data_IF_306943655554
#
_entry.id   IF_306943655554
#
_cell.length_a   1.000
_cell.length_b   1.000
_cell.length_c   1.000
_cell.angle_alpha   90.00
_cell.angle_beta   90.00
_cell.angle_gamma   90.00
#
_symmetry.space_group_name_H-M   'P 1'
#
loop_
_entity.id
_entity.type
_entity.pdbx_description
1 polymer ?
#
# COMPACT_ATOMS: atom_id res chain seq x y z
N UNK A 1 15.87 26.34 14.60
CA UNK A 1 14.73 25.69 13.30
C UNK A 1 15.14 26.75 11.97
N UNK A 2 15.28 25.63 11.28
CA UNK A 2 15.86 25.93 9.79
C UNK A 2 14.11 25.80 8.99
N UNK A 3 14.35 26.41 7.83
CA UNK A 3 12.78 26.62 6.84
C UNK A 3 12.99 25.10 6.30
N UNK A 4 11.80 24.49 6.51
CA UNK A 4 11.19 23.69 5.48
C UNK A 4 10.38 24.18 4.31
N UNK A 5 11.70 24.55 3.10
CA UNK A 5 10.68 24.99 2.08
C UNK A 5 12.08 24.24 0.91
N UNK A 6 11.83 22.96 0.74
CA UNK A 6 12.42 23.11 -0.87
C UNK A 6 11.93 21.94 -1.12
N UNK A 7 10.49 22.21 -2.12
CA UNK A 7 9.94 21.53 -3.38
C UNK A 7 10.80 20.29 -3.78
N UNK A 8 10.96 18.98 -3.32
CA UNK A 8 11.48 18.03 -3.95
C UNK A 8 10.54 17.55 -5.08
N UNK A 9 10.62 18.41 -6.08
CA UNK A 9 10.54 17.75 -7.36
C UNK A 9 11.68 17.34 -7.85
N UNK A 10 11.92 16.37 -7.54
CA UNK A 10 13.11 15.20 -8.42
C UNK A 10 12.31 14.39 -8.95
N UNK A 11 12.25 14.27 -10.24
CA UNK A 11 11.51 13.70 -11.18
C UNK A 11 12.05 12.57 -10.94
N UNK A 12 10.99 11.80 -10.18
CA UNK A 12 11.28 9.86 -10.70
C UNK A 12 10.60 9.68 -11.82
N UNK A 13 11.42 9.06 -12.93
CA UNK A 13 10.96 8.62 -13.85
C UNK A 13 10.30 7.47 -13.73
N UNK A 14 9.06 7.62 -13.50
CA UNK A 14 8.12 5.96 -13.73
C UNK A 14 8.29 5.34 -14.84
N UNK A 15 8.57 5.83 -15.61
CA UNK A 15 8.41 5.12 -17.21
C UNK A 15 9.86 4.44 -17.24
N UNK A 16 11.37 4.96 -16.60
CA UNK A 16 12.35 4.08 -17.35
C UNK A 16 12.49 2.65 -16.30
N UNK A 17 11.74 3.17 -15.06
CA UNK A 17 12.04 1.84 -14.06
C UNK A 17 11.02 0.86 -14.53
N UNK A 18 10.01 0.87 -15.09
CA UNK A 18 9.26 -0.17 -15.99
C UNK A 18 9.49 -0.85 -16.87
N UNK A 19 10.83 -0.18 -17.72
CA UNK A 19 11.18 -0.79 -18.48
C UNK A 19 12.54 -2.07 -18.49
N UNK A 20 12.89 -1.65 -17.00
CA UNK A 20 14.30 -3.17 -16.68
C UNK A 20 13.44 -4.20 -16.17
N UNK A 21 12.41 -4.28 -15.76
CA UNK A 21 11.39 -5.65 -15.06
C UNK A 21 11.19 -6.61 -15.46
N UNK A 22 11.86 -6.56 -17.31
CA UNK A 22 11.58 -7.68 -18.33
C UNK A 22 12.18 -8.83 -18.45
N UNK A 23 13.71 -8.76 -17.40
CA UNK A 23 14.54 -9.83 -17.97
C UNK A 23 14.82 -10.56 -16.48
N UNK A 24 14.12 -11.67 -16.23
CA UNK A 24 15.30 -12.85 -15.41
C UNK A 24 14.05 -13.84 -14.86
N UNK A 25 14.11 -15.18 -15.62
CA UNK A 25 13.56 -16.03 -15.52
C UNK A 25 13.95 -17.29 -14.17
N UNK A 26 13.54 -17.85 -13.33
CA UNK A 26 14.01 -18.45 -11.68
C UNK A 26 12.86 -19.39 -11.94
N UNK A 27 12.94 -21.15 -11.82
CA UNK A 27 11.87 -21.94 -11.63
C UNK A 27 11.58 -22.37 -10.59
N UNK A 28 11.79 -21.23 -9.58
CA UNK A 28 10.82 -21.55 -8.01
C UNK A 28 9.53 -20.49 -8.59
N UNK A 29 8.10 -20.44 -8.04
CA UNK A 29 7.22 -19.40 -8.35
C UNK A 29 7.97 -18.68 -6.96
N UNK A 30 7.78 -16.90 -8.25
CA UNK A 30 8.07 -15.89 -6.90
C UNK A 30 7.40 -15.92 -5.82
N UNK A 31 6.19 -16.15 -5.76
CA UNK A 31 5.03 -16.38 -4.23
C UNK A 31 5.80 -17.09 -3.26
N UNK A 32 6.47 -18.42 -3.74
CA UNK A 32 7.02 -19.14 -2.81
C UNK A 32 8.12 -18.10 -1.59
N UNK A 33 8.90 -18.34 -2.86
CA UNK A 33 10.31 -16.80 -2.39
C UNK A 33 10.15 -15.75 -1.73
N UNK A 34 8.67 -15.09 -1.90
CA UNK A 34 8.60 -13.79 -0.97
C UNK A 34 7.85 -14.30 0.32
N UNK A 35 7.05 -15.40 0.83
CA UNK A 35 6.70 -15.73 1.59
C UNK A 35 8.18 -16.94 2.52
N UNK A 36 9.14 -16.69 1.83
CA UNK A 36 10.13 -17.86 2.59
C UNK A 36 11.35 -16.78 3.27
N UNK A 37 11.11 -15.47 2.18
CA UNK A 37 11.86 -13.93 2.87
C UNK A 37 11.12 -13.60 4.14
N UNK A 38 9.71 -13.17 3.67
CA UNK A 38 9.06 -12.91 5.04
C UNK A 38 9.09 -13.81 6.06
N UNK A 39 8.93 -15.20 6.15
CA UNK A 39 9.10 -15.75 7.38
C UNK A 39 10.62 -15.57 8.39
N UNK A 40 11.75 -15.92 7.38
CA UNK A 40 12.89 -15.33 7.77
C UNK A 40 13.06 -14.19 8.19
N UNK A 41 12.80 -13.23 7.63
CA UNK A 41 12.97 -11.49 8.52
C UNK A 41 12.15 -11.42 9.52
N UNK A 42 11.04 -12.01 9.69
CA UNK A 42 9.69 -11.87 10.95
C UNK A 42 10.81 -12.83 12.11
N UNK A 43 11.41 -13.60 11.59
CA UNK A 43 12.29 -13.89 13.19
C UNK A 43 13.42 -13.27 13.41
N UNK A 44 14.04 -12.64 12.49
CA UNK A 44 14.76 -11.80 12.96
C UNK A 44 14.77 -10.80 13.93
N UNK A 45 13.57 -10.22 13.70
CA UNK A 45 12.66 -9.31 14.20
C UNK A 45 11.94 -9.35 14.85
N UNK A 46 11.64 -10.95 15.72
CA UNK A 46 10.97 -10.92 16.66
C UNK A 46 12.32 -11.10 17.83
N UNK A 47 13.32 -11.62 17.17
CA UNK A 47 14.43 -11.56 18.52
C UNK A 47 15.03 -10.50 18.64
N UNK A 48 15.04 -9.54 17.97
CA UNK A 48 15.47 -8.24 18.54
C UNK A 48 14.53 -7.16 19.02
N UNK A 49 12.91 -7.90 18.94
CA UNK A 49 11.96 -7.42 19.76
C UNK A 49 12.04 -7.95 21.08
N UNK A 50 12.46 -9.42 21.38
CA UNK A 50 12.61 -9.88 22.53
C UNK A 50 13.90 -9.32 23.28
N UNK A 51 15.06 -8.93 22.67
CA UNK A 51 15.65 -7.99 23.70
C UNK A 51 15.67 -6.69 23.06
N UNK A 52 13.86 -5.78 23.47
CA UNK A 52 13.32 -5.01 23.72
C UNK A 52 14.10 -3.72 23.03
N UNK A 53 14.57 -4.44 21.24
CA UNK A 53 14.49 -2.84 20.78
C UNK A 53 13.33 -3.66 19.26
N UNK A 54 11.96 -2.82 19.16
CA UNK A 54 11.77 -2.82 17.97
C UNK A 54 12.20 -1.96 16.80
N UNK A 55 12.63 -2.57 15.30
CA UNK A 55 12.68 -1.74 14.51
C UNK A 55 11.45 -0.49 14.02
N UNK A 56 11.76 0.33 13.30
CA UNK A 56 11.16 1.55 12.97
C UNK A 56 10.02 0.78 12.02
N UNK A 57 8.90 0.81 11.69
CA UNK A 57 8.68 0.16 10.61
C UNK A 57 7.49 1.59 9.88
N UNK A 58 7.64 2.04 8.69
CA UNK A 58 6.20 2.47 7.91
C UNK A 58 5.38 1.72 7.01
N UNK A 59 4.14 1.88 7.43
CA UNK A 59 3.55 1.22 6.94
C UNK A 59 1.97 1.82 6.46
N UNK A 60 2.51 1.64 4.86
CA UNK A 60 1.92 2.60 3.72
C UNK A 60 0.20 1.76 4.34
N UNK A 61 -1.07 2.39 4.38
CA UNK A 61 -2.50 1.55 4.31
C UNK A 61 -3.30 2.60 3.75
N UNK A 62 -4.54 2.27 3.12
CA UNK A 62 -5.61 1.96 2.11
C UNK A 62 -6.44 1.99 2.83
N UNK A 63 -6.96 1.56 4.10
CA UNK A 63 -8.24 1.61 4.95
C UNK A 63 -8.70 0.73 6.46
N UNK A 64 -9.21 0.89 7.13
CA UNK A 64 -8.91 0.07 8.13
C UNK A 64 -9.49 -1.60 8.10
N UNK A 65 -9.87 -1.74 7.15
CA UNK A 65 -10.00 -3.25 6.99
C UNK A 65 -9.03 -4.34 6.53
N UNK A 66 -8.32 -3.15 5.68
CA UNK A 66 -6.81 -3.71 5.00
C UNK A 66 -5.67 -3.66 5.94
N UNK A 67 -6.12 -2.39 7.20
CA UNK A 67 -4.76 -2.50 8.21
C UNK A 67 -4.99 -3.68 9.36
N UNK A 68 -6.33 -4.28 9.45
CA UNK A 68 -6.84 -4.86 10.81
C UNK A 68 -5.85 -5.77 11.01
N UNK A 69 -6.08 -6.72 9.92
CA UNK A 69 -5.32 -8.67 10.22
C UNK A 69 -3.55 -7.90 9.86
N UNK A 70 -3.35 -6.66 8.94
CA UNK A 70 -1.48 -7.05 8.93
C UNK A 70 -1.45 -6.44 10.30
N UNK A 71 -1.96 -5.14 10.88
CA UNK A 71 -1.46 -4.88 12.81
C UNK A 71 -1.10 -6.05 13.68
N UNK A 72 -2.50 -6.83 13.49
CA UNK A 72 -2.36 -7.91 14.40
C UNK A 72 -1.56 -8.93 14.04
N UNK A 73 -1.13 -8.99 12.51
CA UNK A 73 0.54 -10.00 12.19
C UNK A 73 1.83 -9.58 13.01
N UNK A 74 1.90 -8.21 12.40
CA UNK A 74 2.78 -7.70 12.75
C UNK A 74 3.29 -6.61 14.00
N UNK A 75 2.15 -6.16 14.91
CA UNK A 75 1.93 -4.69 15.34
C UNK A 75 3.11 -5.28 16.84
N UNK A 76 3.47 -6.09 17.14
CA UNK A 76 3.61 -6.56 18.59
C UNK A 76 5.06 -6.54 18.25
N UNK A 77 5.69 -6.34 16.99
CA UNK A 77 7.33 -6.90 16.47
C UNK A 77 7.97 -5.50 16.21
N UNK A 78 7.27 -4.60 15.90
CA UNK A 78 7.55 -3.09 15.32
C UNK A 78 7.49 -1.47 15.83
N UNK A 79 8.24 -0.66 16.18
CA UNK A 79 7.55 0.46 15.94
C UNK A 79 6.98 0.97 14.79
N UNK A 80 5.43 1.20 14.81
CA UNK A 80 4.83 1.24 13.63
C UNK A 80 4.36 2.47 13.33
N UNK A 81 4.77 2.84 12.39
CA UNK A 81 4.09 4.82 12.34
C UNK A 81 2.97 4.29 11.06
N UNK A 82 1.75 4.35 10.38
CA UNK A 82 0.82 4.27 9.28
C UNK A 82 0.99 5.41 8.27
N UNK A 83 0.88 5.31 7.45
CA UNK A 83 1.09 6.18 6.41
C UNK A 83 -0.54 6.18 5.69
N UNK A 84 -0.83 7.22 5.32
CA UNK A 84 -2.02 7.46 4.53
C UNK A 84 -1.68 8.25 3.56
N UNK A 85 -1.27 7.47 2.12
CA UNK A 85 -1.07 7.83 1.20
C UNK A 85 -1.86 7.37 0.01
N UNK A 86 -3.37 8.17 -0.41
CA UNK A 86 -3.60 7.57 -1.40
C UNK A 86 -4.68 8.57 -2.12
N UNK A 87 -3.65 8.72 -3.42
CA UNK A 87 -4.33 10.37 -4.14
C UNK A 87 -5.00 9.08 -4.94
N UNK A 88 -5.21 7.68 -5.70
CA UNK A 88 -5.82 7.06 -6.24
C UNK A 88 -7.40 6.91 -5.58
N UNK A 89 -7.48 6.94 -4.37
CA UNK A 89 -9.34 7.15 -3.97
C UNK A 89 -9.93 8.16 -4.23
N UNK A 90 -11.34 7.69 -4.60
CA UNK A 90 -12.28 8.74 -5.33
C UNK A 90 -13.47 8.39 -5.20
N UNK A 91 -14.65 8.98 -5.10
CA UNK A 91 -14.47 10.57 -4.69
C UNK A 91 -13.62 11.00 -3.62
N UNK A 92 -13.89 12.04 -3.50
CA UNK A 92 -13.27 12.77 -2.06
C UNK A 92 -13.69 12.34 -0.62
N UNK A 93 -14.95 12.00 -0.80
CA UNK A 93 -15.64 11.73 0.38
C UNK A 93 -15.12 10.60 1.09
N UNK A 94 -15.01 9.21 -0.49
CA UNK A 94 -14.60 8.10 -0.23
C UNK A 94 -13.43 8.10 0.61
N UNK A 95 -12.21 9.08 0.08
CA UNK A 95 -10.86 9.22 0.36
C UNK A 95 -11.18 9.80 2.52
N UNK A 96 -11.44 10.49 2.70
CA UNK A 96 -12.13 10.98 4.42
C UNK A 96 -13.12 10.08 5.05
N UNK A 97 -13.56 9.38 4.19
CA UNK A 97 -14.33 8.01 4.96
C UNK A 97 -13.50 7.30 5.71
N UNK A 98 -12.95 6.33 4.38
CA UNK A 98 -11.80 5.92 4.96
C UNK A 98 -10.34 5.99 5.69
N UNK A 99 -10.00 7.24 5.66
CA UNK A 99 -9.28 8.30 6.74
C UNK A 99 -9.93 7.82 8.28
N UNK A 100 -11.00 8.33 8.01
CA UNK A 100 -11.47 8.94 9.58
C UNK A 100 -12.17 7.81 10.57
N UNK A 101 -12.69 6.22 9.33
CA UNK A 101 -11.91 5.42 9.96
C UNK A 101 -11.29 5.02 10.52
N UNK A 102 -10.54 4.84 9.62
CA UNK A 102 -8.61 4.06 10.16
C UNK A 102 -8.20 5.13 11.50
N UNK A 103 -8.90 6.19 11.48
CA UNK A 103 -8.18 7.22 12.51
C UNK A 103 -9.18 6.58 14.21
N UNK A 104 -10.06 6.22 13.86
CA UNK A 104 -11.15 5.88 14.77
C UNK A 104 -10.64 4.52 15.10
N UNK A 105 -10.84 3.50 13.84
CA UNK A 105 -10.68 1.65 14.50
C UNK A 105 -9.06 1.90 15.21
N UNK A 106 -7.95 3.08 14.92
CA UNK A 106 -6.70 2.49 15.28
C UNK A 106 -6.31 2.72 17.21
N UNK A 107 -7.52 3.57 17.82
CA UNK A 107 -8.13 4.02 18.93
C UNK A 107 -8.22 2.92 19.57
N UNK A 108 -8.96 1.89 19.01
CA UNK A 108 -9.53 0.84 19.48
C UNK A 108 -9.08 -0.43 19.45
N UNK A 109 -8.05 -0.39 18.05
CA UNK A 109 -7.46 -1.59 18.05
C UNK A 109 -6.37 -2.06 19.31
N UNK A 110 -6.07 -3.03 19.66
CA UNK A 110 -5.07 -3.62 20.48
C UNK A 110 -3.51 -2.96 20.13
N UNK A 111 -3.18 -3.37 18.74
CA UNK A 111 -2.00 -2.96 18.41
C UNK A 111 -2.05 -1.67 17.59
N UNK A 112 -3.24 -0.87 17.54
CA UNK A 112 -3.39 0.39 16.95
C UNK A 112 -3.12 1.78 18.20
N UNK A 113 -3.52 1.18 19.28
CA UNK A 113 -3.21 2.18 19.90
C UNK A 113 -1.89 3.38 20.66
N UNK A 114 -0.60 2.25 20.10
CA UNK A 114 0.28 3.53 19.89
C UNK A 114 0.98 3.46 18.47
N UNK A 115 0.13 3.07 17.74
CA UNK A 115 0.69 3.70 16.17
C UNK A 115 0.07 5.34 15.65
N UNK A 116 1.23 5.64 15.35
CA UNK A 116 1.08 6.79 15.10
C UNK A 116 0.37 6.58 13.50
N UNK A 117 -0.41 7.78 13.08
CA UNK A 117 -1.21 7.90 11.65
C UNK A 117 -0.85 9.35 11.15
N UNK A 118 0.29 8.70 10.33
CA UNK A 118 0.63 10.17 8.71
C UNK A 118 -0.22 10.33 8.11
N UNK A 119 -0.75 11.82 7.93
CA UNK A 119 -1.60 11.80 6.76
C UNK A 119 -1.46 13.04 5.46
N UNK A 120 -0.23 12.75 4.78
CA UNK A 120 0.07 13.35 3.48
C UNK A 120 -1.26 14.32 3.13
N UNK A 121 -0.93 15.73 2.70
CA UNK A 121 -1.81 16.21 1.63
C UNK A 121 -2.42 15.30 0.99
N UNK A 122 -3.84 15.60 0.50
CA UNK A 122 -4.11 15.03 -0.72
C UNK A 122 -4.55 15.29 -1.80
N UNK A 123 -3.48 15.21 -2.66
CA UNK A 123 -3.74 15.67 -4.16
C UNK A 123 -3.97 14.32 -4.84
N UNK A 124 -5.14 14.24 -5.55
CA UNK A 124 -5.95 13.30 -6.78
C UNK A 124 -4.88 13.37 -8.21
N UNK A 125 -4.59 14.74 -8.30
CA UNK A 125 -3.83 15.20 -9.78
C UNK A 125 -2.43 14.01 -9.73
N UNK A 126 -1.41 14.12 -8.74
CA UNK A 126 -0.85 13.08 -8.28
C UNK A 126 -1.23 11.51 -9.17
N UNK A 127 -2.26 10.99 -8.82
CA UNK A 127 -2.62 9.56 -9.08
C UNK A 127 -3.07 9.89 -10.84
N UNK A 128 -3.76 10.85 -11.51
CA UNK A 128 -4.15 11.11 -12.50
C UNK A 128 -2.92 11.42 -13.72
N UNK A 129 -1.70 11.94 -13.12
CA UNK A 129 -0.49 12.65 -13.74
C UNK A 129 0.34 11.17 -14.10
N UNK A 130 0.33 10.68 -13.37
CA UNK A 130 1.29 8.98 -13.31
C UNK A 130 0.08 8.11 -14.04
N UNK A 131 -0.84 7.84 -14.56
CA UNK A 131 -1.85 6.75 -15.20
C UNK A 131 -1.59 7.84 -16.86
N UNK A 132 -1.71 8.88 -17.03
CA UNK A 132 -1.93 9.83 -18.17
C UNK A 132 -2.20 9.10 -19.18
N UNK A 133 -3.54 9.07 -18.94
CA UNK A 133 -5.16 8.50 -19.74
C UNK A 133 -5.08 9.45 -21.07
N UNK A 134 -4.50 10.79 -21.24
CA UNK A 134 -4.65 11.74 -22.29
C UNK A 134 -3.98 10.89 -23.23
N UNK A 135 -2.77 10.03 -22.98
CA UNK A 135 -1.89 9.56 -23.96
C UNK A 135 -1.65 7.95 -24.12
N UNK A 136 -2.56 7.43 -22.92
CA UNK A 136 -3.03 6.03 -22.64
C UNK A 136 -4.47 6.17 -22.22
N UNK A 137 -5.59 6.22 -23.62
CA UNK A 137 -6.80 6.07 -23.54
C UNK A 137 -6.75 4.62 -22.83
N UNK A 138 -6.14 3.48 -23.34
CA UNK A 138 -6.35 2.07 -23.39
C UNK A 138 -6.52 1.63 -21.43
N UNK A 139 -5.24 2.85 -20.54
CA UNK A 139 -5.71 2.33 -19.36
C UNK A 139 -7.05 2.38 -18.60
N UNK A 140 -7.87 2.95 -19.36
CA UNK A 140 -9.26 3.30 -18.68
C UNK A 140 -9.92 1.43 -18.38
N UNK A 141 -10.02 0.81 -19.66
CA UNK A 141 -10.68 -0.81 -19.68
C UNK A 141 -9.61 -1.30 -19.33
N UNK A 142 -8.23 -1.08 -18.85
CA UNK A 142 -7.84 -2.24 -18.20
C UNK A 142 -8.17 -2.78 -16.61
N UNK A 143 -7.91 -4.20 -16.60
CA UNK A 143 -8.66 -4.87 -15.95
C UNK A 143 -7.80 -4.32 -14.53
N UNK A 144 -8.18 -4.67 -13.23
CA UNK A 144 -7.48 -5.10 -11.98
C UNK A 144 -6.15 -5.78 -12.15
N UNK A 145 -4.64 -5.34 -11.64
CA UNK A 145 -3.92 -5.82 -11.70
C UNK A 145 -3.03 -5.62 -12.77
N UNK A 146 -3.59 -5.00 -14.13
CA UNK A 146 -2.84 -4.37 -15.27
C UNK A 146 -1.76 -3.58 -14.72
N UNK A 147 -1.61 -2.75 -16.05
CA UNK A 147 -0.04 -1.29 -15.93
C UNK A 147 -0.95 -0.60 -14.82
N UNK A 148 -1.75 0.09 -15.42
CA UNK A 148 -2.66 0.94 -14.03
C UNK A 148 -2.40 0.64 -12.58
N UNK A 149 -2.88 -0.54 -12.60
CA UNK A 149 -1.99 -1.17 -10.93
C UNK A 149 -0.85 -0.82 -10.73
N UNK A 150 -0.19 -1.04 -11.56
CA UNK A 150 1.45 -1.08 -11.51
C UNK A 150 1.88 0.28 -10.84
N UNK A 151 1.62 0.98 -12.10
CA UNK A 151 1.80 2.43 -11.95
C UNK A 151 1.33 3.04 -10.42
N UNK A 152 -0.07 2.54 -10.27
CA UNK A 152 -0.83 3.21 -8.71
C UNK A 152 -0.10 2.51 -7.87
N UNK A 153 0.74 1.23 -7.68
CA UNK A 153 1.39 0.66 -6.91
C UNK A 153 2.84 1.52 -6.41
N UNK A 154 3.59 1.66 -7.82
CA UNK A 154 4.59 2.68 -7.33
C UNK A 154 4.80 3.76 -7.42
N UNK A 155 3.65 4.49 -7.44
CA UNK A 155 3.19 5.71 -6.88
C UNK A 155 3.27 5.91 -5.23
N UNK A 156 2.47 4.51 -4.57
CA UNK A 156 2.45 4.83 -3.58
C UNK A 156 3.44 4.32 -2.32
N UNK A 157 4.19 3.48 -2.99
CA UNK A 157 5.14 3.04 -2.27
C UNK A 157 6.26 3.96 -2.68
N UNK A 158 6.54 4.12 -3.94
CA UNK A 158 7.71 5.17 -3.64
C UNK A 158 7.98 6.54 -2.57
N UNK A 159 6.28 6.80 -2.50
CA UNK A 159 6.01 7.88 -1.75
C UNK A 159 6.26 7.61 -0.22
N UNK A 160 6.29 6.54 0.22
CA UNK A 160 6.56 5.69 1.35
C UNK A 160 8.05 6.01 1.74
N UNK A 161 8.55 5.31 0.80
CA UNK A 161 9.91 5.34 0.63
C UNK A 161 10.73 6.17 1.26
N UNK A 162 10.16 7.60 0.09
CA UNK A 162 10.99 8.49 0.46
C UNK A 162 10.53 9.16 1.61
N UNK A 163 9.60 8.70 2.44
CA UNK A 163 9.06 9.36 3.66
C UNK A 163 9.71 9.09 5.01
N UNK A 164 9.85 7.48 4.21
CA UNK A 164 10.71 6.32 5.38
C UNK A 164 11.85 6.86 5.59
N UNK A 165 12.68 7.54 4.49
CA UNK A 165 14.07 7.69 4.49
C UNK A 165 14.24 9.04 5.22
N UNK A 166 13.74 9.92 4.88
CA UNK A 166 13.63 11.30 5.41
C UNK A 166 13.20 11.45 6.99
N UNK A 167 12.58 10.29 7.06
CA UNK A 167 12.39 10.12 9.25
C UNK A 167 12.87 9.03 9.83
N UNK A 168 13.95 8.70 8.92
CA UNK A 168 14.51 7.35 9.77
C UNK A 168 14.06 6.30 9.77
N UNK A 169 13.24 5.95 9.21
CA UNK A 169 12.70 4.30 9.41
C UNK A 169 13.79 3.69 9.05
N UNK A 170 14.01 2.29 9.28
CA UNK A 170 14.39 1.03 9.09
C UNK A 170 13.84 0.35 8.31
N UNK A 171 12.46 0.28 8.31
CA UNK A 171 11.26 -0.58 7.13
C UNK A 171 10.28 0.02 6.62
N UNK A 172 10.02 -0.33 4.73
CA UNK A 172 8.40 0.17 4.93
C UNK A 172 7.87 -0.87 4.16
N UNK A 173 6.74 -1.10 4.41
CA UNK A 173 5.71 -2.29 3.52
C UNK A 173 4.36 -1.76 3.49
N UNK A 174 3.43 -2.47 3.14
CA UNK A 174 2.31 -1.64 2.43
C UNK A 174 1.33 -3.19 2.79
N UNK A 175 -0.04 -2.12 3.48
CA UNK A 175 -1.46 -3.25 3.59
C UNK A 175 -2.38 -3.50 2.36
N UNK A 176 -1.38 -3.62 1.23
CA UNK A 176 -2.34 -3.72 -0.11
C UNK A 176 -2.11 -5.04 -0.49
N UNK A 177 -1.29 -5.70 -0.27
CA UNK A 177 -0.69 -7.59 0.01
C UNK A 177 -1.96 -8.08 0.24
N UNK A 178 -2.75 -7.21 1.33
CA UNK A 178 -3.95 -8.28 1.91
C UNK A 178 -4.81 -8.22 0.74
N UNK A 179 -5.35 -7.64 -0.25
CA UNK A 179 -6.50 -7.77 -1.03
C UNK A 179 -6.19 -8.82 -2.19
N UNK A 180 -7.57 -9.88 -2.02
CA UNK A 180 -7.51 -10.78 -3.31
C UNK A 180 -7.40 -10.08 -4.63
N UNK A 181 -8.06 -8.66 -4.81
CA UNK A 181 -8.12 -7.84 -6.01
C UNK A 181 -6.27 -7.07 -6.27
N UNK A 182 -5.51 -7.37 -5.45
CA UNK A 182 -4.20 -6.55 -5.48
C UNK A 182 -3.02 -7.55 -5.89
N UNK A 183 -2.32 -7.40 -6.70
CA UNK A 183 -1.18 -8.19 -7.33
C UNK A 183 0.03 -8.48 -6.63
N UNK A 184 0.27 -9.14 -5.28
CA UNK A 184 1.42 -9.10 -3.93
C UNK A 184 2.40 -9.42 -4.79
N UNK A 185 2.67 -10.03 -5.88
CA UNK A 185 4.23 -10.51 -6.50
C UNK A 185 4.43 -9.13 -7.39
N UNK A 186 3.67 -8.32 -8.21
CA UNK A 186 3.92 -7.05 -8.64
C UNK A 186 4.31 -6.30 -7.56
N UNK A 187 3.81 -5.86 -6.31
CA UNK A 187 3.78 -5.04 -4.91
C UNK A 187 5.02 -5.33 -4.39
N UNK A 188 6.05 -6.70 -4.44
CA UNK A 188 6.84 -7.37 -3.49
C UNK A 188 8.14 -6.81 -4.46
N UNK A 189 7.30 -7.31 -5.81
CA UNK A 189 8.87 -6.74 -6.96
C UNK A 189 9.33 -5.04 -7.08
N UNK A 190 8.07 -4.22 -7.04
CA UNK A 190 8.15 -2.61 -6.84
C UNK A 190 9.05 -2.54 -5.64
N UNK A 191 8.73 -2.98 -4.57
CA UNK A 191 9.44 -3.04 -3.06
C UNK A 191 10.85 -2.93 -3.32
N UNK A 192 10.76 -4.30 -3.73
CA UNK A 192 12.66 -4.85 -3.67
C UNK A 192 13.15 -4.02 -4.97
N UNK A 193 12.96 -3.36 -5.76
CA UNK A 193 13.74 -2.87 -6.76
C UNK A 193 13.68 -1.19 -5.86
N UNK A 194 12.72 -0.50 -5.36
CA UNK A 194 13.06 0.38 -4.80
C UNK A 194 14.27 0.21 -3.59
N UNK A 195 14.50 -0.57 -2.74
CA UNK A 195 15.13 -1.25 -1.72
C UNK A 195 16.63 -1.31 -2.67
N UNK A 196 16.64 -1.72 -3.86
CA UNK A 196 17.89 -1.95 -4.52
C UNK A 196 18.44 -0.90 -4.88
N UNK A 197 17.59 -0.09 -5.28
CA UNK A 197 17.86 1.73 -5.95
C UNK A 197 18.39 2.19 -4.77
N UNK A 198 17.69 2.33 -3.49
CA UNK A 198 18.53 3.03 -2.32
C UNK A 198 19.41 2.77 -1.23
N UNK A 199 19.36 1.13 -1.61
CA UNK A 199 20.96 0.19 -1.73
C UNK A 199 22.44 0.70 -2.53
N UNK A 200 22.38 0.70 -3.22
CA UNK A 200 22.58 1.44 -4.54
C UNK A 200 23.68 2.77 -4.50
N UNK A 201 22.65 4.02 -3.30
CA UNK A 201 23.06 4.95 -2.68
C UNK A 201 23.65 5.14 -1.37
N UNK A 202 23.96 3.91 -0.84
CA UNK A 202 24.09 3.53 0.46
C UNK A 202 23.32 4.56 1.70
N UNK A 203 21.95 4.45 1.32
CA UNK A 203 20.73 4.73 2.36
C UNK A 203 20.15 2.94 2.83
N UNK A 204 19.88 2.67 3.95
CA UNK A 204 19.70 1.64 4.75
C UNK A 204 18.36 1.82 5.07
N UNK A 205 17.59 1.38 4.01
CA UNK A 205 16.03 1.13 4.14
C UNK A 205 15.84 -0.23 3.23
N UNK A 206 14.94 -0.83 4.44
CA UNK A 206 14.74 -2.13 3.64
C UNK A 206 13.04 -2.45 3.63
N UNK A 207 12.34 -3.07 2.17
CA UNK A 207 10.97 -3.61 2.55
C UNK A 207 10.78 -4.52 2.60
N UNK A 208 10.31 -4.98 3.53
CA UNK A 208 9.06 -6.24 4.52
C UNK A 208 8.10 -6.67 3.59
N UNK A 209 8.80 -7.39 2.26
CA UNK A 209 8.13 -8.57 1.38
C UNK A 209 7.23 -9.16 2.30
N UNK A 210 5.79 -9.29 2.12
CA UNK A 210 4.67 -9.69 2.45
C UNK A 210 3.46 -9.89 1.31
N UNK A 211 2.65 -11.19 1.83
CA UNK A 211 1.93 -11.65 0.85
C UNK A 211 0.49 -11.81 2.60
N UNK A 212 0.05 -10.78 2.76
CA UNK A 212 -0.70 -10.71 3.47
C UNK A 212 -1.91 -11.20 3.48
N UNK A 213 -2.41 -11.88 2.57
CA UNK A 213 -3.77 -12.74 2.19
C UNK A 213 -3.22 -14.19 2.63
N UNK A 214 -2.17 -14.64 2.63
CA UNK A 214 -1.38 -15.58 3.35
C UNK A 214 -2.05 -16.32 4.40
N UNK A 215 -1.89 -17.76 4.98
CA UNK A 215 -2.22 -17.63 5.73
C UNK A 215 -3.65 -17.62 6.95
N UNK A 216 -4.52 -17.61 5.86
CA UNK A 216 -5.55 -16.84 6.53
C UNK A 216 -5.61 -15.48 6.59
N UNK A 217 -4.56 -14.66 6.07
CA UNK A 217 -4.80 -12.97 6.86
C UNK A 217 -6.47 -12.48 6.22
N UNK A 218 -6.35 -12.90 4.90
CA UNK A 218 -7.64 -12.09 4.15
C UNK A 218 -8.60 -12.56 5.10
N UNK A 219 -9.00 -13.56 5.12
CA UNK A 219 -10.03 -14.32 6.12
C UNK A 219 -9.99 -13.60 7.57
N UNK A 220 -8.98 -13.43 8.01
CA UNK A 220 -8.94 -12.78 9.24
C UNK A 220 -9.18 -11.09 8.65
N UNK A 221 -9.12 -10.49 8.34
CA UNK A 221 -9.88 -9.00 8.16
C UNK A 221 -10.92 -8.92 8.07
N UNK A 222 -11.65 -9.97 7.43
CA UNK A 222 -13.09 -10.13 7.47
C UNK A 222 -13.66 -10.52 8.66
N UNK A 223 -13.01 -11.48 9.56
CA UNK A 223 -13.69 -11.68 11.02
C UNK A 223 -13.28 -10.38 11.97
N UNK A 224 -12.04 -9.94 11.75
CA UNK A 224 -11.58 -7.76 12.26
C UNK A 224 -13.04 -7.29 11.84
N UNK A 225 -13.13 -6.94 10.53
CA UNK A 225 -14.19 -5.97 10.22
C UNK A 225 -15.37 -5.88 11.07
N UNK A 226 -15.89 -7.28 10.90
CA UNK A 226 -16.93 -7.58 11.52
C UNK A 226 -17.37 -7.48 12.64
N UNK A 227 -15.88 -7.58 13.33
CA UNK A 227 -15.87 -7.58 15.30
C UNK A 227 -15.66 -6.44 15.26
N UNK A 228 -14.86 -5.10 14.59
CA UNK A 228 -15.03 -3.53 14.98
C UNK A 228 -15.92 -3.02 14.06
N UNK A 229 -16.92 -3.48 13.22
CA UNK A 229 -18.17 -2.78 12.35
C UNK A 229 -17.40 -1.67 11.53
N UNK A 230 -16.44 -2.14 11.04
CA UNK A 230 -15.55 -1.63 9.61
C UNK A 230 -16.34 -1.73 8.74
N UNK A 231 -16.45 -0.32 7.94
CA UNK A 231 -16.75 -0.17 6.40
C UNK A 231 -15.71 -0.68 5.47
N UNK A 232 -16.58 -1.96 4.78
CA UNK A 232 -15.86 -2.40 3.68
C UNK A 232 -15.83 -1.83 2.49
N UNK A 233 -15.48 -1.42 1.54
CA UNK A 233 -15.16 -1.08 0.38
C UNK A 233 -15.56 -2.34 -0.58
N UNK A 234 -16.32 -2.23 -2.12
CA UNK A 234 -16.61 -3.02 -2.97
C UNK A 234 -15.88 -2.84 -3.99
N UNK A 235 -14.85 -1.46 -3.89
CA UNK A 235 -13.78 -1.23 -4.94
C UNK A 235 -12.26 -0.76 -4.50
N UNK A 236 -11.41 -0.27 -4.92
CA UNK A 236 -9.99 -0.34 -4.85
C UNK A 236 -9.93 1.29 -4.11
N UNK A 237 -10.81 2.15 -4.66
CA UNK A 237 -10.85 3.88 -4.44
C UNK A 237 -10.40 4.34 -5.81
N UNK A 238 -10.07 3.73 -6.57
CA UNK A 238 -9.67 3.94 -8.03
C UNK A 238 -11.05 4.12 -8.76
N UNK A 239 -11.21 5.02 -9.70
CA UNK A 239 -12.58 5.41 -10.19
C UNK A 239 -12.81 4.13 -11.52
N UNK A 240 -12.03 3.91 -12.07
CA UNK A 240 -11.75 2.71 -12.82
C UNK A 240 -12.34 1.27 -12.34
N UNK A 241 -11.94 1.09 -10.99
CA UNK A 241 -12.23 -0.12 -9.95
C UNK A 241 -14.03 -0.11 -10.18
N UNK A 242 -14.82 1.07 -9.87
CA UNK A 242 -15.68 1.54 -9.70
C UNK A 242 -16.57 0.52 -10.43
N UNK A 243 -17.46 -0.51 -9.74
CA UNK A 243 -18.24 -1.31 -10.99
C UNK A 243 -19.39 -0.31 -11.53
N UNK A 244 -19.76 -0.27 -12.46
CA UNK A 244 -20.87 0.62 -13.02
C UNK A 244 -22.05 -0.82 -12.35
N UNK A 245 -23.03 -0.43 -11.29
CA UNK A 245 -23.95 -0.41 -10.89
C UNK A 245 -25.27 -1.05 -12.03
N UNK A 246 -25.29 -2.09 -12.53
CA UNK A 246 -26.27 -2.50 -13.48
C UNK A 246 -27.77 -1.80 -13.33
N UNK A 247 -27.96 -1.04 -12.34
CA UNK A 247 -29.05 -0.66 -12.01
C UNK A 247 -29.52 0.83 -12.52
N UNK A 248 -29.35 1.19 -14.01
CA UNK A 248 -29.73 2.29 -14.64
C UNK A 248 -30.26 2.08 -15.99
N UNK A 249 -31.24 0.78 -16.30
CA UNK A 249 -31.78 0.60 -17.68
C UNK A 249 -33.24 -0.16 -17.69
N UNK A 250 -33.81 0.99 -16.92
CA UNK A 250 -35.04 0.89 -16.84
C UNK A 250 -35.92 2.00 -16.81
N UNK A 251 -36.62 2.75 -17.56
CA UNK A 251 -37.51 3.78 -17.96
C UNK A 251 -36.78 5.32 -18.36
N UNK A 252 -36.78 5.21 -19.78
CA UNK A 252 -37.66 6.06 -20.76
C UNK A 252 -37.91 5.59 -22.08
N UNK A 253 -38.93 4.69 -22.43
CA UNK A 253 -39.61 4.49 -23.57
C UNK A 253 -41.16 5.22 -22.65
N UNK A 254 -41.40 6.29 -23.20
CA UNK A 254 -42.75 7.45 -23.00
C UNK A 254 -42.67 8.44 -22.62
N UNK A 255 -42.14 9.00 -24.02
CA UNK A 255 -43.11 10.39 -24.61
C UNK A 255 -42.72 10.81 -26.47
#
# INVERSE_FOLDING_TARGET
MLPITKSFKAGFDYLSFFKYSKTNGSLMSKKSVYLQEFEIEMEKIKERSRQGTKPKLLLHCCCAPCSSSVLETIGDFFDITLYYYNPNIHPTEEYIRRRDELKQFIKDFPQGKHTELIIPPYDPKEYFDIEDIPHHPERKEEPEKGERCSLCYSLRISHAFEYAITHGFEYVTTVLSISPHKDAEKINTIGKELEKKYEEQSIPIHFLVADFKKKNGFKRSLELSQKYALYRQDYCGCVFSQRKSENNLTTDSNL
#
